data_IF_113786889498
#
_entry.id   IF_113786889498
#
_cell.length_a   1.000
_cell.length_b   1.000
_cell.length_c   1.000
_cell.angle_alpha   90.00
_cell.angle_beta   90.00
_cell.angle_gamma   90.00
#
_symmetry.space_group_name_H-M   'P 1'
#
loop_
_entity.id
_entity.type
_entity.pdbx_description
1 polymer ?
#
# COMPACT_ATOMS: atom_id res chain seq x y z
N UNK A 1 -20.97 4.42 8.29
CA UNK A 1 -20.21 3.38 8.39
C UNK A 1 -19.50 3.19 7.68
N UNK A 2 -18.38 2.98 7.19
CA UNK A 2 -17.49 2.56 6.20
C UNK A 2 -17.70 0.89 5.80
N UNK A 3 -18.01 1.19 4.62
CA UNK A 3 -18.41 -0.06 3.85
C UNK A 3 -17.91 -1.15 4.12
N UNK A 4 -18.11 -2.88 4.34
CA UNK A 4 -17.17 -3.47 4.41
C UNK A 4 -16.43 -3.82 3.50
N UNK A 5 -17.10 -3.75 1.67
CA UNK A 5 -16.03 -3.97 0.35
C UNK A 5 -14.89 -2.74 0.59
N UNK A 6 -14.88 -1.39 1.65
CA UNK A 6 -14.20 -0.19 1.17
C UNK A 6 -13.10 -1.06 2.09
N UNK A 7 -12.96 -1.22 3.32
CA UNK A 7 -11.90 -2.07 4.03
C UNK A 7 -11.51 -3.05 3.11
N UNK A 8 -12.02 -4.33 3.22
CA UNK A 8 -11.45 -5.07 2.38
C UNK A 8 -10.90 -5.02 1.13
N UNK A 9 -11.11 -3.64 0.15
CA UNK A 9 -10.00 -3.15 -0.67
C UNK A 9 -8.60 -2.30 -0.17
N UNK A 10 -8.89 -2.17 1.11
CA UNK A 10 -7.23 -0.97 1.22
C UNK A 10 -6.74 -2.45 2.05
N UNK A 11 -7.10 -3.39 2.33
CA UNK A 11 -6.63 -4.18 2.76
C UNK A 11 -5.75 -5.06 1.43
N UNK A 12 -6.99 -5.71 0.66
CA UNK A 12 -6.47 -6.28 -1.38
C UNK A 12 -5.39 -5.35 -1.70
N UNK A 13 -5.37 -3.81 -1.56
CA UNK A 13 -4.16 -2.93 -2.15
C UNK A 13 -3.08 -3.26 -1.90
N UNK A 14 -2.98 -3.49 -0.29
CA UNK A 14 -1.46 -3.52 0.30
C UNK A 14 -1.34 -5.47 0.55
N UNK A 15 -2.46 -6.14 0.19
CA UNK A 15 -1.89 -7.74 -0.21
C UNK A 15 -2.14 -8.33 0.91
N UNK A 16 -3.33 -7.48 1.97
CA UNK A 16 -4.02 -8.59 3.06
C UNK A 16 -4.75 -9.20 2.30
N UNK A 17 -5.75 -10.14 3.56
CA UNK A 17 -6.57 -10.29 3.90
C UNK A 17 -7.47 -8.99 4.87
N UNK A 18 -8.77 -9.56 4.37
CA UNK A 18 -9.96 -7.97 5.33
C UNK A 18 -9.80 -9.19 6.98
N UNK A 19 -9.42 -8.13 7.43
CA UNK A 19 -9.32 -8.33 9.19
C UNK A 19 -7.98 -8.36 9.65
N UNK A 20 -6.98 -8.57 9.14
CA UNK A 20 -5.56 -8.54 8.88
C UNK A 20 -5.71 -7.70 9.95
N UNK A 21 -4.40 -7.39 11.21
CA UNK A 21 -4.58 -6.71 12.44
C UNK A 21 -3.18 -5.43 11.81
N UNK A 22 -3.35 -4.38 12.54
CA UNK A 22 -2.33 -3.40 12.68
C UNK A 22 -0.85 -3.79 12.16
N UNK A 23 -0.62 -4.71 13.04
CA UNK A 23 0.85 -5.13 12.78
C UNK A 23 1.05 -6.14 11.71
N UNK A 24 0.16 -6.76 10.91
CA UNK A 24 0.18 -7.25 9.93
C UNK A 24 0.21 -6.63 9.08
N UNK A 25 -0.85 -5.10 8.74
CA UNK A 25 -0.42 -3.78 8.09
C UNK A 25 0.47 -3.18 7.77
N UNK A 26 1.11 -2.83 8.90
CA UNK A 26 2.46 -2.18 9.46
C UNK A 26 3.67 -3.22 7.92
N UNK A 27 3.41 -4.18 8.18
CA UNK A 27 5.01 -5.47 7.78
C UNK A 27 4.50 -5.84 6.39
N UNK A 28 3.18 -5.53 5.99
CA UNK A 28 2.64 -5.58 4.36
C UNK A 28 3.16 -4.23 3.76
N UNK A 29 2.71 -3.27 4.29
CA UNK A 29 3.19 -1.49 4.05
C UNK A 29 4.80 -1.50 3.85
N UNK A 30 5.32 -2.02 4.62
CA UNK A 30 7.16 -1.75 4.55
C UNK A 30 7.38 -2.44 3.61
N UNK A 31 7.13 -4.32 3.64
CA UNK A 31 7.31 -5.10 2.53
C UNK A 31 7.53 -4.24 1.53
N UNK A 32 6.11 -3.96 0.66
CA UNK A 32 5.93 -3.31 -0.51
C UNK A 32 6.21 -1.87 -0.92
N UNK A 33 6.37 -0.75 0.13
CA UNK A 33 7.41 0.16 0.13
C UNK A 33 9.06 -0.02 -0.57
N UNK A 34 9.44 -1.05 0.31
CA UNK A 34 10.56 -1.59 -0.15
C UNK A 34 10.70 -2.29 -1.34
N UNK A 35 9.79 -2.76 -2.30
CA UNK A 35 9.55 -3.23 -3.73
C UNK A 35 9.14 -1.89 -4.25
N UNK A 36 8.97 -1.03 -3.90
CA UNK A 36 8.14 0.12 -4.75
C UNK A 36 9.56 1.07 -4.53
N UNK A 37 10.98 1.02 -3.89
CA UNK A 37 11.59 1.85 -3.49
C UNK A 37 12.13 2.30 -4.61
N UNK A 38 12.13 3.73 -4.83
CA UNK A 38 12.49 4.93 -5.78
C UNK A 38 13.91 4.75 -6.13
N UNK A 39 14.69 3.78 -5.59
CA UNK A 39 16.43 3.68 -5.82
C UNK A 39 15.83 2.31 -6.77
N UNK A 40 15.06 1.57 -6.68
CA UNK A 40 14.95 0.75 -7.53
C UNK A 40 14.47 0.31 -8.88
N UNK A 41 13.28 1.95 -9.21
CA UNK A 41 12.67 2.60 -10.31
C UNK A 41 13.44 3.40 -11.05
N UNK A 42 14.48 4.34 -10.04
CA UNK A 42 15.20 4.83 -10.76
C UNK A 42 16.12 4.29 -12.00
N UNK A 43 16.72 2.94 -12.00
CA UNK A 43 17.48 2.73 -12.96
C UNK A 43 16.53 2.28 -13.88
N UNK A 44 15.26 2.65 -13.79
CA UNK A 44 14.40 1.68 -15.36
C UNK A 44 13.80 2.88 -15.57
N UNK A 45 13.56 4.16 -15.75
CA UNK A 45 13.43 5.75 -16.30
C UNK A 45 12.46 6.30 -15.49
N UNK A 46 11.72 7.42 -15.82
CA UNK A 46 10.45 8.12 -15.33
C UNK A 46 9.26 7.60 -15.12
N UNK A 47 9.18 7.12 -15.99
CA UNK A 47 7.73 6.27 -16.69
C UNK A 47 7.60 5.37 -15.04
N UNK A 48 8.31 4.08 -14.50
CA UNK A 48 8.07 3.53 -13.55
C UNK A 48 8.91 3.78 -12.54
N UNK A 49 9.52 5.46 -12.34
CA UNK A 49 9.18 6.34 -11.34
C UNK A 49 7.84 6.91 -11.11
N UNK A 50 7.42 7.27 -11.91
CA UNK A 50 5.84 7.77 -11.59
C UNK A 50 5.00 6.32 -11.66
N UNK A 51 5.15 5.31 -11.62
CA UNK A 51 4.10 4.23 -11.68
C UNK A 51 4.41 3.72 -10.31
N UNK A 52 5.45 3.47 -9.76
CA UNK A 52 6.05 3.18 -8.14
C UNK A 52 5.33 4.50 -7.06
N UNK A 53 5.72 5.50 -7.64
CA UNK A 53 5.02 6.89 -7.04
C UNK A 53 3.68 6.70 -6.64
N UNK A 54 2.74 6.22 -7.67
CA UNK A 54 1.65 6.01 -7.82
C UNK A 54 0.98 4.75 -6.72
N UNK A 55 1.57 3.83 -7.00
CA UNK A 55 1.46 2.39 -6.31
C UNK A 55 1.94 3.19 -4.91
N UNK A 56 2.71 3.64 -4.50
CA UNK A 56 3.27 4.14 -3.21
C UNK A 56 1.92 4.58 -2.67
N UNK A 57 1.40 5.80 -3.26
CA UNK A 57 0.68 6.51 -2.70
C UNK A 57 -0.64 5.96 -2.68
N UNK A 58 -1.00 4.95 -3.56
CA UNK A 58 -2.27 4.25 -3.45
C UNK A 58 -2.08 3.60 -1.79
N UNK A 59 -0.84 2.81 -1.64
CA UNK A 59 -0.71 2.22 -0.75
C UNK A 59 -0.65 2.84 0.49
N UNK A 60 0.31 4.53 0.47
CA UNK A 60 -0.29 4.87 1.76
C UNK A 60 -1.65 5.54 2.39
N UNK A 61 -2.51 5.71 0.81
CA UNK A 61 -3.68 5.82 1.55
C UNK A 61 -4.84 5.27 1.78
N UNK A 62 -4.23 3.64 1.38
CA UNK A 62 -5.16 2.46 2.06
C UNK A 62 -4.44 2.12 3.21
N UNK A 63 -3.41 2.10 3.87
CA UNK A 63 -2.62 2.03 5.09
C UNK A 63 -3.27 3.36 5.89
N UNK A 64 -3.68 4.50 5.71
CA UNK A 64 -4.06 5.47 6.48
C UNK A 64 -5.44 5.51 6.91
N UNK A 65 -6.11 5.06 5.64
CA UNK A 65 -7.25 4.31 6.04
C UNK A 65 -7.75 2.83 6.99
N UNK A 66 -6.71 2.33 6.91
CA UNK A 66 -6.65 1.13 7.96
C UNK A 66 -6.53 1.63 9.51
N UNK A 67 -5.03 2.39 9.52
CA UNK A 67 -4.90 3.30 10.72
C UNK A 67 -5.72 4.05 11.32
N UNK A 68 -6.72 4.76 10.69
CA UNK A 68 -7.56 5.64 11.38
C UNK A 68 -8.42 4.82 11.29
N UNK A 69 -8.92 3.87 11.62
CA UNK A 69 -9.61 2.87 12.46
C UNK A 69 -9.41 2.74 13.88
#
# INVERSE_FOLDING_TARGET
MPEPDELARAYAVLGLQPGATREQIRKAYHGLMTGYHPDKVAHLGVELRRLAEQKARELNEAYQRLERL
#
